data_IF_213783320725
#
_entry.id   IF_213783320725
#
_cell.length_a   1.000
_cell.length_b   1.000
_cell.length_c   1.000
_cell.angle_alpha   90.00
_cell.angle_beta   90.00
_cell.angle_gamma   90.00
#
_symmetry.space_group_name_H-M   'P 1'
#
loop_
_entity.id
_entity.type
_entity.pdbx_description
1 polymer ?
#
# COMPACT_ATOMS: atom_id res chain seq x y z
N UNK A 1 6.27 15.75 -15.62
CA UNK A 1 7.28 15.89 -14.99
C UNK A 1 8.48 15.36 -15.00
N UNK A 2 9.43 15.59 -15.01
CA UNK A 2 10.89 14.74 -15.33
C UNK A 2 11.65 14.48 -13.71
N UNK A 3 11.82 13.52 -13.31
CA UNK A 3 12.49 13.22 -11.73
C UNK A 3 14.37 13.63 -11.92
N UNK A 4 13.99 14.08 -11.02
CA UNK A 4 16.04 14.16 -10.03
C UNK A 4 16.85 13.28 -10.89
N UNK A 5 16.00 12.08 -10.53
CA UNK A 5 17.00 11.09 -10.98
C UNK A 5 17.17 11.09 -12.60
N UNK A 6 15.71 10.80 -12.96
CA UNK A 6 16.21 11.24 -15.03
C UNK A 6 17.30 11.74 -15.49
N UNK A 7 17.46 13.08 -14.93
CA UNK A 7 18.48 14.06 -15.37
C UNK A 7 20.06 13.43 -15.08
N UNK A 8 19.66 12.98 -13.56
CA UNK A 8 21.41 12.28 -13.23
C UNK A 8 22.02 11.43 -14.24
N UNK A 9 20.85 9.66 -14.49
CA UNK A 9 21.18 9.44 -15.48
C UNK A 9 21.56 9.89 -16.73
N UNK A 10 20.69 10.66 -17.37
CA UNK A 10 21.19 11.66 -18.61
C UNK A 10 22.08 11.96 -18.32
N UNK A 11 22.31 12.90 -17.75
CA UNK A 11 24.22 13.25 -17.36
C UNK A 11 25.36 12.23 -17.68
N UNK A 12 24.68 10.92 -16.75
CA UNK A 12 26.02 9.82 -16.70
C UNK A 12 26.04 9.19 -18.55
N UNK A 13 24.93 9.67 -19.08
CA UNK A 13 24.99 8.86 -20.86
C UNK A 13 25.76 9.69 -21.63
N UNK A 14 25.27 11.31 -21.20
CA UNK A 14 26.37 12.15 -22.20
C UNK A 14 27.70 12.06 -21.53
N UNK A 15 27.91 11.92 -20.60
CA UNK A 15 29.47 11.57 -20.01
C UNK A 15 29.97 10.39 -21.09
N UNK A 16 29.30 8.85 -20.60
CA UNK A 16 29.46 8.20 -21.52
C UNK A 16 29.94 8.50 -23.21
N UNK A 17 28.73 9.29 -23.65
CA UNK A 17 28.77 9.56 -24.75
C UNK A 17 30.49 10.12 -25.52
N UNK A 18 30.90 11.00 -24.22
CA UNK A 18 31.81 11.78 -24.73
C UNK A 18 33.40 11.03 -24.08
N UNK A 19 33.41 10.46 -22.95
CA UNK A 19 34.81 10.28 -22.74
C UNK A 19 34.71 8.32 -22.70
N UNK A 20 33.93 7.43 -23.37
CA UNK A 20 33.64 6.18 -23.34
C UNK A 20 33.00 5.44 -22.39
N UNK A 21 33.33 3.95 -22.39
CA UNK A 21 32.83 3.36 -21.32
C UNK A 21 33.34 3.05 -20.00
N UNK A 22 34.16 2.82 -19.90
CA UNK A 22 35.18 2.76 -18.40
C UNK A 22 35.09 3.93 -17.74
N UNK A 23 35.77 4.89 -18.62
CA UNK A 23 35.15 6.33 -17.55
C UNK A 23 34.08 6.16 -17.28
N UNK A 24 32.91 6.17 -17.66
CA UNK A 24 31.33 6.43 -17.66
C UNK A 24 31.24 5.14 -16.15
N UNK A 25 31.74 4.11 -16.34
CA UNK A 25 31.57 2.93 -15.49
C UNK A 25 32.10 3.78 -14.08
N UNK A 26 33.72 4.16 -14.00
CA UNK A 26 34.16 5.01 -12.93
C UNK A 26 33.31 5.94 -12.21
N UNK A 27 32.88 6.78 -13.04
CA UNK A 27 32.17 8.19 -12.89
C UNK A 27 31.18 7.77 -12.26
N UNK A 28 29.90 6.78 -12.68
CA UNK A 28 28.90 6.55 -12.03
C UNK A 28 28.99 5.32 -10.93
N UNK A 29 29.97 4.60 -11.07
CA UNK A 29 30.02 3.56 -9.55
C UNK A 29 28.89 2.46 -10.44
N UNK A 30 28.17 2.76 -11.78
CA UNK A 30 27.23 1.53 -12.14
C UNK A 30 27.83 0.28 -13.33
N UNK A 31 27.65 -0.77 -12.75
CA UNK A 31 28.30 -1.67 -13.98
C UNK A 31 27.86 -0.96 -15.67
N UNK A 32 28.69 -2.06 -16.21
CA UNK A 32 28.32 -2.01 -18.07
C UNK A 32 26.96 -2.07 -17.77
N UNK A 33 26.49 -3.32 -17.79
CA UNK A 33 24.81 -3.96 -18.07
C UNK A 33 24.06 -2.54 -17.61
N UNK A 34 24.10 -2.25 -16.60
CA UNK A 34 23.29 -0.95 -16.09
C UNK A 34 22.99 0.48 -16.82
N UNK A 35 24.64 0.65 -17.41
CA UNK A 35 24.48 1.60 -18.25
C UNK A 35 23.60 1.54 -19.99
N UNK A 36 24.23 0.12 -20.40
CA UNK A 36 23.93 0.06 -21.84
C UNK A 36 22.34 -0.03 -21.40
N UNK A 37 21.43 -0.92 -20.57
CA UNK A 37 20.11 -0.47 -20.10
C UNK A 37 19.80 0.43 -20.13
N UNK A 38 20.51 1.30 -19.53
CA UNK A 38 19.58 2.92 -19.44
C UNK A 38 19.88 3.50 -20.86
N UNK A 39 21.05 3.42 -21.50
CA UNK A 39 20.85 3.97 -22.89
C UNK A 39 19.57 3.18 -23.90
N UNK A 40 19.42 2.20 -23.65
CA UNK A 40 18.26 0.86 -24.73
C UNK A 40 16.69 2.08 -24.34
N UNK A 41 16.73 2.04 -22.87
CA UNK A 41 15.68 2.42 -22.34
C UNK A 41 15.64 4.11 -22.88
N UNK A 42 16.45 4.67 -22.66
CA UNK A 42 16.70 6.11 -22.79
C UNK A 42 16.23 6.41 -24.82
N UNK A 43 16.57 5.33 -26.10
CA UNK A 43 16.32 5.28 -26.89
C UNK A 43 14.54 4.92 -27.42
N UNK A 44 14.17 4.43 -26.47
CA UNK A 44 13.22 3.76 -26.07
C UNK A 44 11.99 4.49 -26.01
N UNK A 45 11.97 5.54 -24.90
CA UNK A 45 11.41 6.40 -24.11
C UNK A 45 11.84 7.56 -23.71
N UNK A 46 12.86 7.94 -24.36
CA UNK A 46 13.36 9.06 -23.82
C UNK A 46 13.89 9.58 -22.41
N UNK A 47 13.39 10.61 -21.92
CA UNK A 47 13.89 11.10 -20.47
C UNK A 47 12.58 10.29 -19.61
N UNK A 48 11.86 9.44 -19.92
CA UNK A 48 10.79 9.13 -19.50
C UNK A 48 10.63 7.59 -18.88
N UNK A 49 12.19 6.88 -20.12
CA UNK A 49 12.68 5.42 -19.96
C UNK A 49 13.90 5.72 -18.47
N UNK A 50 14.41 6.55 -18.09
CA UNK A 50 15.44 6.69 -17.55
C UNK A 50 14.74 7.28 -16.14
N UNK A 51 12.95 7.48 -15.85
CA UNK A 51 12.49 7.66 -13.97
C UNK A 51 12.65 6.41 -13.79
N UNK A 52 13.11 6.67 -12.08
CA UNK A 52 13.29 5.42 -11.34
C UNK A 52 11.58 4.86 -11.45
N UNK A 53 11.60 3.53 -11.57
CA UNK A 53 10.47 2.47 -11.69
C UNK A 53 10.23 1.99 -10.57
N UNK A 54 9.19 1.41 -10.41
CA UNK A 54 9.10 0.46 -8.97
C UNK A 54 9.89 -0.58 -8.78
N UNK A 55 10.40 -1.50 -7.92
CA UNK A 55 10.93 -2.40 -7.97
C UNK A 55 10.51 -3.71 -7.54
N UNK A 56 9.30 -3.24 -7.19
CA UNK A 56 8.24 -4.25 -6.85
C UNK A 56 7.89 -5.23 -7.55
N UNK A 57 7.22 -6.28 -7.43
CA UNK A 57 7.27 -7.70 -8.47
C UNK A 57 5.78 -7.18 -8.48
N UNK A 58 5.92 -7.15 -10.32
CA UNK A 58 4.39 -7.48 -10.90
C UNK A 58 3.32 -7.72 -10.02
N UNK A 59 3.42 -9.04 -10.10
CA UNK A 59 2.38 -10.15 -9.42
C UNK A 59 2.79 -10.18 -7.90
N UNK A 60 2.08 -9.49 -7.19
CA UNK A 60 2.27 -9.90 -5.78
C UNK A 60 1.72 -11.24 -5.00
N UNK A 61 1.90 -11.83 -3.93
CA UNK A 61 0.89 -13.08 -3.64
C UNK A 61 -0.05 -12.24 -3.20
N UNK A 62 -1.17 -13.00 -3.47
CA UNK A 62 -2.52 -12.61 -2.39
C UNK A 62 -2.79 -13.14 -1.65
N UNK A 63 -3.47 -13.00 -0.20
CA UNK A 63 -4.13 -13.88 0.23
C UNK A 63 -5.40 -14.44 -0.19
N UNK A 64 -5.46 -15.84 -0.51
CA UNK A 64 -6.92 -16.69 -1.25
C UNK A 64 -7.03 -17.35 0.45
N UNK A 65 -8.17 -17.07 0.59
CA UNK A 65 -8.78 -17.55 1.96
C UNK A 65 -10.15 -17.73 2.08
N UNK A 66 -10.75 -18.82 1.95
CA UNK A 66 -12.44 -19.28 1.58
C UNK A 66 -13.11 -18.21 1.85
N UNK A 67 -14.38 -17.76 1.19
CA UNK A 67 -14.77 -16.66 1.19
C UNK A 67 -16.25 -17.31 2.33
N UNK A 68 -16.27 -18.57 2.69
CA UNK A 68 -16.97 -18.81 3.99
C UNK A 68 -16.70 -18.76 5.33
N UNK A 69 -15.40 -18.55 5.27
CA UNK A 69 -14.67 -18.00 6.37
C UNK A 69 -15.03 -16.24 6.97
N UNK A 70 -14.25 -15.73 5.80
CA UNK A 70 -14.45 -14.42 5.92
C UNK A 70 -16.02 -14.30 5.72
N UNK A 71 -17.23 -14.56 5.11
CA UNK A 71 -18.57 -14.25 5.90
C UNK A 71 -18.46 -14.51 7.37
N UNK A 72 -18.06 -15.76 7.45
CA UNK A 72 -18.42 -15.98 9.38
C UNK A 72 -17.40 -14.82 10.21
N UNK A 73 -16.38 -14.69 9.71
CA UNK A 73 -15.73 -14.21 10.58
C UNK A 73 -16.91 -12.58 10.51
N UNK A 74 -17.19 -11.96 9.43
CA UNK A 74 -18.17 -11.09 9.06
C UNK A 74 -19.00 -10.85 10.24
N UNK A 75 -19.76 -12.07 10.05
CA UNK A 75 -21.22 -12.56 11.19
C UNK A 75 -20.95 -12.42 12.40
N UNK A 76 -19.66 -12.77 13.12
CA UNK A 76 -19.66 -12.60 14.49
C UNK A 76 -19.14 -11.18 14.46
N UNK A 77 -18.83 -10.26 13.90
CA UNK A 77 -18.40 -8.93 14.31
C UNK A 77 -19.70 -7.94 13.84
N UNK A 78 -20.75 -8.87 13.29
CA UNK A 78 -21.67 -7.91 13.09
C UNK A 78 -22.80 -8.58 14.75
N UNK A 79 -22.25 -9.85 15.14
CA UNK A 79 -23.65 -10.14 16.16
C UNK A 79 -23.21 -9.34 17.16
N UNK A 80 -21.53 -9.44 17.36
CA UNK A 80 -21.21 -9.08 18.51
C UNK A 80 -19.93 -7.65 17.79
N UNK A 81 -20.37 -6.48 18.24
CA UNK A 81 -19.97 -5.52 17.47
C UNK A 81 -18.17 -5.55 17.58
N UNK A 82 -17.62 -5.16 16.88
CA UNK A 82 -16.04 -5.33 17.09
C UNK A 82 -15.17 -6.14 18.12
N UNK A 83 -15.75 -7.20 17.66
CA UNK A 83 -15.02 -8.45 18.72
C UNK A 83 -13.58 -8.49 17.96
N UNK A 84 -12.97 -9.05 19.03
CA UNK A 84 -11.35 -8.88 18.85
C UNK A 84 -10.75 -10.23 18.29
N UNK A 85 -9.71 -10.20 17.04
CA UNK A 85 -9.25 -11.59 16.33
C UNK A 85 -8.50 -12.77 17.63
N UNK A 86 -8.58 -12.40 18.58
CA UNK A 86 -8.03 -13.66 19.69
C UNK A 86 -9.88 -14.50 19.47
N UNK A 87 -10.70 -13.59 20.02
CA UNK A 87 -11.84 -14.01 20.65
C UNK A 87 -12.57 -14.71 19.40
N UNK A 88 -12.92 -13.90 17.72
CA UNK A 88 -12.57 -14.88 17.02
C UNK A 88 -12.70 -15.89 16.12
N UNK A 89 -10.83 -15.62 16.80
CA UNK A 89 -10.70 -17.40 16.65
C UNK A 89 -10.99 -17.98 17.39
N UNK A 90 -11.38 -18.20 18.48
CA UNK A 90 -12.05 -18.98 19.47
C UNK A 90 -12.99 -19.60 18.97
N UNK A 91 -13.74 -18.47 18.18
CA UNK A 91 -15.16 -18.66 17.85
C UNK A 91 -15.09 -19.26 16.74
N UNK A 92 -14.53 -19.42 16.00
CA UNK A 92 -14.75 -19.73 14.50
C UNK A 92 -13.70 -21.08 14.10
N UNK A 93 -13.00 -21.60 15.78
CA UNK A 93 -12.37 -23.03 15.36
C UNK A 93 -13.48 -24.05 15.48
N UNK A 94 -14.30 -24.25 16.15
CA UNK A 94 -15.79 -25.62 16.22
C UNK A 94 -15.99 -25.29 14.90
N UNK A 95 -16.19 -24.06 14.25
CA UNK A 95 -17.13 -24.07 13.17
C UNK A 95 -15.90 -24.33 11.87
N UNK A 96 -14.82 -24.26 11.81
CA UNK A 96 -14.14 -24.60 11.26
C UNK A 96 -13.62 -26.00 10.91
N UNK A 97 -13.50 -26.69 12.19
CA UNK A 97 -13.69 -27.86 12.37
C UNK A 97 -14.60 -28.60 11.20
N UNK A 98 -15.59 -28.50 11.75
CA UNK A 98 -17.33 -28.71 11.45
C UNK A 98 -17.41 -28.98 9.95
N UNK A 99 -16.49 -28.10 9.19
CA UNK A 99 -16.58 -27.99 7.58
C UNK A 99 -15.45 -28.66 6.96
N UNK A 100 -14.48 -29.17 7.81
CA UNK A 100 -13.37 -29.38 7.44
C UNK A 100 -12.29 -28.52 6.87
N UNK A 101 -12.25 -27.43 7.14
CA UNK A 101 -12.06 -25.77 6.55
C UNK A 101 -10.42 -25.64 7.75
N UNK A 102 -9.30 -25.60 7.05
CA UNK A 102 -8.61 -24.97 7.99
C UNK A 102 -9.05 -23.64 8.63
N UNK A 103 -8.53 -23.41 9.68
CA UNK A 103 -8.60 -22.56 10.46
C UNK A 103 -7.93 -21.61 10.61
N UNK A 104 -8.00 -20.10 10.05
CA UNK A 104 -7.17 -18.79 10.13
C UNK A 104 -6.50 -18.77 11.72
N UNK A 105 -5.29 -18.46 11.55
CA UNK A 105 -4.78 -18.25 12.54
C UNK A 105 -4.86 -16.69 13.17
N UNK A 106 -4.87 -16.01 14.57
CA UNK A 106 -4.98 -14.90 14.60
C UNK A 106 -4.59 -13.77 14.14
N UNK A 107 -3.05 -14.17 14.03
CA UNK A 107 -2.83 -12.87 13.15
C UNK A 107 -3.43 -12.83 11.32
N UNK A 108 -3.89 -13.96 11.40
CA UNK A 108 -4.15 -13.92 10.04
C UNK A 108 -5.79 -13.07 9.39
N UNK A 109 -6.58 -14.05 11.13
CA UNK A 109 -8.03 -13.07 11.28
C UNK A 109 -7.75 -11.63 11.27
N UNK A 110 -6.87 -10.83 11.80
CA UNK A 110 -6.50 -9.78 11.94
C UNK A 110 -5.68 -9.21 10.28
N UNK A 111 -5.30 -9.76 9.46
CA UNK A 111 -5.45 -9.36 8.40
C UNK A 111 -6.47 -8.94 7.19
N UNK A 112 -7.09 -10.48 7.58
CA UNK A 112 -8.52 -10.66 6.62
C UNK A 112 -9.22 -9.50 6.95
N UNK A 113 -9.33 -8.92 8.42
CA UNK A 113 -10.53 -7.84 8.78
C UNK A 113 -9.66 -6.54 8.23
N UNK A 114 -8.31 -6.65 7.99
CA UNK A 114 -7.62 -5.39 7.93
C UNK A 114 -7.77 -5.27 6.04
N UNK A 115 -7.68 -5.97 5.60
CA UNK A 115 -7.58 -6.28 3.90
C UNK A 115 -9.66 -5.53 3.43
N UNK A 116 -10.44 -6.33 4.23
CA UNK A 116 -11.79 -5.69 3.80
C UNK A 116 -11.56 -4.01 4.52
N UNK A 117 -12.66 -3.58 2.73
CA UNK A 117 -13.36 -2.33 2.81
C UNK A 117 -13.01 -1.12 3.73
N UNK A 118 -14.48 -2.15 4.59
CA UNK A 118 -15.17 -1.53 5.67
C UNK A 118 -14.31 -1.76 7.28
N UNK A 119 -13.16 -2.51 6.93
CA UNK A 119 -12.73 -2.98 8.27
C UNK A 119 -13.33 -3.60 8.96
N UNK A 120 -14.26 -4.29 9.00
CA UNK A 120 -15.46 -5.30 9.36
C UNK A 120 -15.70 -4.35 10.47
N UNK A 121 -15.57 -3.13 10.54
CA UNK A 121 -16.11 -2.25 12.02
C UNK A 121 -17.74 -2.07 12.26
N UNK A 122 -18.33 -1.98 13.04
CA UNK A 122 -19.97 -1.71 12.93
C UNK A 122 -19.19 -0.37 14.25
N UNK A 123 -19.31 0.44 13.59
CA UNK A 123 -19.43 1.88 14.42
C UNK A 123 -21.57 2.96 14.95
N UNK A 124 -21.55 2.69 15.93
CA UNK A 124 -22.97 3.07 16.49
C UNK A 124 -22.90 4.15 15.38
N UNK A 125 -24.59 5.02 15.02
CA UNK A 125 -24.56 6.06 14.44
C UNK A 125 -24.76 6.90 15.57
N UNK A 126 -23.60 8.20 14.97
CA UNK A 126 -23.83 9.77 16.10
C UNK A 126 -25.38 10.46 16.28
N UNK A 127 -25.68 10.04 17.68
CA UNK A 127 -27.50 10.95 17.34
C UNK A 127 -27.27 12.42 18.00
N UNK A 128 -28.17 13.01 17.64
CA UNK A 128 -28.36 14.29 18.09
C UNK A 128 -29.26 13.94 20.05
N UNK A 129 -29.61 14.94 20.90
CA UNK A 129 -30.23 14.57 21.50
C UNK A 129 -31.85 14.29 21.60
N UNK A 130 -32.42 14.48 20.31
CA UNK A 130 -33.71 14.11 19.94
C UNK A 130 -33.15 12.68 19.31
N UNK A 131 -32.44 11.95 19.44
CA UNK A 131 -32.60 10.73 18.22
C UNK A 131 -32.17 10.74 16.77
N UNK A 132 -31.94 11.85 16.26
CA UNK A 132 -31.95 12.25 14.61
C UNK A 132 -30.44 12.14 14.64
N UNK A 133 -30.33 11.13 13.57
CA UNK A 133 -28.85 10.68 13.13
C UNK A 133 -28.10 12.44 13.18
N UNK A 134 -26.61 12.16 13.50
CA UNK A 134 -26.27 13.58 13.43
C UNK A 134 -24.59 13.27 12.71
N UNK A 135 -24.82 14.39 11.02
CA UNK A 135 -23.79 14.05 10.46
C UNK A 135 -21.83 14.49 11.01
N UNK A 136 -21.58 13.51 10.71
CA UNK A 136 -20.16 13.50 11.04
C UNK A 136 -19.43 14.94 9.85
N UNK A 137 -19.22 16.39 10.87
CA UNK A 137 -18.22 17.23 9.90
C UNK A 137 -17.08 17.89 10.46
N UNK A 138 -16.14 17.15 9.65
CA UNK A 138 -15.00 18.02 10.02
C UNK A 138 -14.37 19.21 9.58
N UNK A 139 -14.27 20.01 10.51
CA UNK A 139 -13.82 20.99 10.55
C UNK A 139 -12.28 20.78 10.26
N UNK A 140 -12.27 21.80 9.41
CA UNK A 140 -10.55 21.74 9.15
C UNK A 140 -9.51 22.51 10.06
N UNK A 141 -9.00 22.15 10.80
CA UNK A 141 -7.77 22.69 12.06
C UNK A 141 -6.73 23.35 11.13
N UNK A 142 -6.78 24.44 11.20
CA UNK A 142 -5.72 25.92 10.78
C UNK A 142 -4.46 25.31 11.30
N UNK A 143 -3.22 24.50 10.93
CA UNK A 143 -2.03 24.13 11.45
C UNK A 143 -1.16 25.56 11.04
N UNK A 144 -1.56 26.49 10.88
CA UNK A 144 -1.02 27.87 11.10
C UNK A 144 -0.60 28.51 12.21
N UNK A 145 1.23 28.59 12.65
CA UNK A 145 1.79 28.92 13.62
C UNK A 145 0.84 30.61 14.20
N UNK A 146 0.66 30.51 15.40
CA UNK A 146 -0.13 31.67 15.93
C UNK A 146 0.27 32.93 15.61
N UNK A 147 -0.57 33.73 14.71
CA UNK A 147 0.18 34.69 14.09
C UNK A 147 0.65 35.05 12.74
N UNK A 148 0.58 33.47 12.14
CA UNK A 148 0.85 34.05 10.50
C UNK A 148 0.05 35.06 9.49
N UNK A 149 0.58 35.73 9.09
CA UNK A 149 -0.29 36.69 8.03
C UNK A 149 0.43 35.80 6.43
N UNK A 150 -0.47 35.40 5.93
CA UNK A 150 -0.21 35.82 4.50
C UNK A 150 0.44 36.80 3.38
N UNK A 151 1.22 37.01 2.91
CA UNK A 151 2.21 37.72 2.05
C UNK A 151 1.14 37.59 0.64
#
# INVERSE_FOLDING_TARGET
MNTSISKERLKVLEFWTKHGLHAAIDHSGKSRRTLYNWRKQYQDKGLRGLQSRSTAPKRRRRRNWPLAVLKQIRYWRTELPNLGKKQLHVLLKPWCIKRGIACPSTSTIGRLIYDAKDKMRVSPPRLTARGKPKPYKRKPVTRRPKGYKPQ
#
